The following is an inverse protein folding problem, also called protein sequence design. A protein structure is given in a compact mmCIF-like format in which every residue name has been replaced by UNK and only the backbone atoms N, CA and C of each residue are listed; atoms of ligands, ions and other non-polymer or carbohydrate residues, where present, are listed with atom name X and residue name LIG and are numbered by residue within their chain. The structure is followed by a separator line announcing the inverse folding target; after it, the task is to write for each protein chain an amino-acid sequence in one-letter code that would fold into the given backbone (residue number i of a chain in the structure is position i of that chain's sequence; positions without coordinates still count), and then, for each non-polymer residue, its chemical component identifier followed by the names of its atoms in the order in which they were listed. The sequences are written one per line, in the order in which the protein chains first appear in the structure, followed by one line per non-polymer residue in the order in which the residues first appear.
data_IF_728827028411
#
_entry.id   IF_728827028411
#
_cell.length_a   1.000
_cell.length_b   1.000
_cell.length_c   1.000
_cell.angle_alpha   90.00
_cell.angle_beta   90.00
_cell.angle_gamma   90.00
#
_symmetry.space_group_name_H-M   'P 1'
#
loop_
_entity.id
_entity.type
_entity.pdbx_description
1 polymer ?
#
# COMPACT_ATOMS: atom_id res chain seq x y z
N UNK A 1 7.96 8.15 -30.60
CA UNK A 1 8.28 7.57 -29.60
C UNK A 1 8.04 7.91 -27.63
N UNK A 2 7.64 7.06 -27.10
CA UNK A 2 7.25 7.50 -25.68
C UNK A 2 8.79 7.24 -24.82
N UNK A 3 9.85 6.21 -25.38
CA UNK A 3 11.18 6.35 -24.55
C UNK A 3 11.61 7.47 -24.91
N UNK A 4 11.98 8.08 -26.47
CA UNK A 4 12.30 9.28 -26.49
C UNK A 4 12.21 10.25 -26.15
N UNK A 5 10.60 10.68 -25.94
CA UNK A 5 9.89 11.84 -25.30
C UNK A 5 10.62 11.31 -23.94
N UNK A 6 10.50 10.66 -23.42
CA UNK A 6 11.39 10.35 -21.92
C UNK A 6 12.67 10.85 -21.38
N UNK A 7 13.44 10.44 -22.86
CA UNK A 7 14.79 10.77 -22.74
C UNK A 7 14.95 12.21 -22.74
N UNK A 8 14.08 12.39 -23.59
CA UNK A 8 14.63 14.27 -23.94
C UNK A 8 14.00 14.84 -22.72
N UNK A 9 13.25 14.79 -21.54
CA UNK A 9 12.23 15.29 -20.44
C UNK A 9 13.67 15.17 -19.72
N UNK A 10 14.24 14.13 -19.37
CA UNK A 10 15.24 13.58 -18.74
C UNK A 10 16.74 14.70 -19.03
N UNK A 11 17.03 14.41 -20.27
CA UNK A 11 18.09 15.47 -20.64
C UNK A 11 17.52 16.99 -20.00
N UNK A 12 16.61 17.65 -20.47
CA UNK A 12 16.04 19.02 -20.00
C UNK A 12 16.41 19.07 -18.18
N UNK A 13 16.42 17.83 -17.64
CA UNK A 13 16.10 17.78 -16.12
C UNK A 13 17.56 18.11 -15.92
N UNK A 14 18.41 17.39 -16.61
CA UNK A 14 19.92 17.01 -15.78
C UNK A 14 20.29 18.10 -16.80
N UNK A 15 20.37 18.67 -17.19
CA UNK A 15 20.80 20.64 -17.76
C UNK A 15 20.57 21.61 -16.80
N UNK A 16 19.52 21.69 -16.15
CA UNK A 16 19.03 22.05 -15.11
C UNK A 16 19.19 22.03 -13.41
N UNK A 17 20.13 21.04 -13.44
CA UNK A 17 20.04 20.00 -12.48
C UNK A 17 19.24 20.15 -11.12
N UNK A 18 17.95 19.88 -11.77
CA UNK A 18 16.81 19.50 -11.08
C UNK A 18 17.29 18.06 -10.34
N UNK A 19 16.61 17.86 -9.43
CA UNK A 19 16.18 16.66 -8.69
C UNK A 19 14.86 15.82 -9.23
N UNK A 20 14.98 14.63 -9.72
CA UNK A 20 13.64 13.97 -9.68
C UNK A 20 13.47 12.16 -8.96
N UNK A 21 12.64 12.61 -8.00
CA UNK A 21 12.41 11.53 -7.45
C UNK A 21 11.93 10.34 -7.72
N UNK A 22 10.91 10.62 -9.23
CA UNK A 22 10.22 9.49 -9.76
C UNK A 22 9.99 9.82 -10.74
N UNK A 23 9.83 8.84 -11.72
CA UNK A 23 9.31 8.20 -13.13
C UNK A 23 8.52 7.72 -13.25
N UNK A 24 6.91 7.86 -13.56
CA UNK A 24 6.06 6.75 -14.18
C UNK A 24 5.50 6.92 -15.61
N UNK A 25 5.47 6.16 -16.47
CA UNK A 25 4.59 5.79 -17.69
C UNK A 25 3.62 4.69 -17.34
N UNK A 26 2.72 5.57 -17.84
CA UNK A 26 0.83 5.30 -17.86
C UNK A 26 0.71 4.29 -19.46
N UNK A 27 0.26 3.23 -19.41
CA UNK A 27 0.02 2.79 -20.68
C UNK A 27 -0.75 3.79 -21.40
N UNK A 28 -1.03 4.61 -21.12
CA UNK A 28 -2.49 5.40 -22.33
C UNK A 28 -1.43 6.79 -22.52
N UNK A 29 0.14 6.78 -22.34
CA UNK A 29 0.68 7.63 -23.08
C UNK A 29 0.90 8.63 -22.01
N UNK A 30 0.45 8.71 -20.38
CA UNK A 30 0.97 9.84 -20.01
C UNK A 30 2.60 9.55 -19.16
N UNK A 31 3.01 10.59 -18.97
CA UNK A 31 4.38 10.29 -18.32
C UNK A 31 4.42 11.41 -16.84
N UNK A 32 4.34 10.71 -15.70
CA UNK A 32 4.31 11.30 -14.59
C UNK A 32 5.50 11.79 -13.85
N UNK A 33 5.99 12.99 -13.53
CA UNK A 33 7.32 13.21 -12.81
C UNK A 33 6.92 13.61 -11.58
N UNK A 34 8.21 12.87 -10.58
CA UNK A 34 7.99 13.59 -9.37
C UNK A 34 9.06 14.28 -9.01
N UNK A 35 8.94 15.97 -8.50
CA UNK A 35 9.72 16.58 -8.04
C UNK A 35 9.76 16.91 -6.44
N UNK A 36 10.55 16.13 -5.90
CA UNK A 36 9.81 16.70 -4.09
C UNK A 36 10.42 17.95 -3.78
N UNK A 37 11.01 18.53 -4.62
CA UNK A 37 11.97 20.11 -3.92
C UNK A 37 11.98 21.58 -4.76
N UNK A 38 11.56 20.95 -6.03
CA UNK A 38 11.30 21.91 -7.15
C UNK A 38 11.35 23.54 -6.72
N UNK A 39 12.09 24.47 -6.83
CA UNK A 39 11.71 25.96 -6.55
C UNK A 39 10.74 26.15 -7.69
N UNK A 40 9.62 26.78 -7.20
CA UNK A 40 8.97 27.88 -8.23
C UNK A 40 9.22 28.71 -9.64
N UNK A 41 10.76 29.22 -9.03
CA UNK A 41 11.11 29.70 -10.42
C UNK A 41 11.56 28.81 -11.65
N UNK A 42 12.07 27.27 -11.15
CA UNK A 42 12.42 26.38 -12.26
C UNK A 42 11.76 25.65 -12.49
N UNK A 43 10.43 25.73 -11.83
CA UNK A 43 9.23 24.89 -12.19
C UNK A 43 8.53 25.64 -13.49
N UNK A 44 8.39 27.04 -13.32
CA UNK A 44 8.12 27.98 -14.47
C UNK A 44 9.27 27.70 -15.82
N UNK A 45 10.32 27.75 -15.51
CA UNK A 45 11.31 27.68 -16.66
C UNK A 45 10.95 26.77 -16.78
N UNK A 46 11.04 25.49 -16.24
CA UNK A 46 11.10 24.27 -16.85
C UNK A 46 9.68 23.42 -17.84
N UNK A 47 8.63 24.28 -17.48
CA UNK A 47 7.15 23.93 -18.24
C UNK A 47 6.78 24.26 -19.59
N UNK A 48 7.59 25.45 -19.67
CA UNK A 48 7.69 25.49 -21.54
C UNK A 48 8.30 24.99 -22.09
N UNK A 49 9.61 24.80 -21.79
CA UNK A 49 10.81 23.36 -22.28
C UNK A 49 10.03 22.22 -22.45
N UNK A 50 9.46 21.78 -21.70
CA UNK A 50 9.10 20.39 -21.76
C UNK A 50 7.81 20.59 -22.75
N UNK A 51 6.44 21.61 -22.75
CA UNK A 51 5.59 21.72 -23.95
C UNK A 51 6.37 21.89 -25.56
N UNK A 52 7.43 22.03 -25.56
CA UNK A 52 8.15 22.02 -26.40
C UNK A 52 8.97 21.09 -27.87
N UNK A 53 8.64 19.97 -26.45
CA UNK A 53 9.20 18.65 -27.15
C UNK A 53 8.64 17.91 -27.87
N UNK A 54 8.75 17.32 -29.11
CA UNK A 54 8.02 16.70 -30.24
C UNK A 54 6.99 15.70 -29.29
N UNK A 55 5.97 15.83 -29.86
CA UNK A 55 5.01 14.40 -29.17
C UNK A 55 4.76 14.95 -27.50
N UNK A 56 4.49 16.17 -27.25
CA UNK A 56 4.00 16.36 -25.93
C UNK A 56 3.05 17.18 -26.57
N UNK A 57 1.59 16.59 -26.23
CA UNK A 57 0.44 17.07 -26.44
C UNK A 57 -0.13 18.84 -25.44
N UNK A 58 0.35 17.81 -23.95
CA UNK A 58 -0.12 18.95 -22.64
C UNK A 58 1.11 18.57 -21.74
N UNK A 59 0.99 19.20 -20.96
CA UNK A 59 1.74 19.07 -19.74
C UNK A 59 0.60 19.67 -18.56
N UNK A 60 0.12 19.10 -17.39
CA UNK A 60 -0.22 19.64 -16.35
C UNK A 60 0.48 18.86 -15.15
N UNK A 61 -0.24 19.91 -13.96
CA UNK A 61 -0.02 19.67 -12.61
C UNK A 61 -0.43 18.52 -11.78
N UNK A 62 -0.44 17.52 -11.40
CA UNK A 62 -1.22 16.49 -10.53
C UNK A 62 -0.96 16.66 -9.00
N UNK A 63 -1.35 16.88 -8.19
CA UNK A 63 -1.32 16.44 -6.81
C UNK A 63 -0.68 15.20 -6.51
N UNK A 64 -0.62 13.91 -7.03
CA UNK A 64 -0.12 12.76 -6.57
C UNK A 64 0.17 11.83 -7.83
N UNK A 65 1.37 11.34 -7.67
CA UNK A 65 1.85 10.32 -8.59
C UNK A 65 0.69 9.20 -8.43
N UNK A 66 0.28 8.24 -9.71
CA UNK A 66 -0.74 7.17 -9.73
C UNK A 66 -0.74 5.92 -8.66
N UNK A 67 0.83 5.98 -7.80
CA UNK A 67 1.16 4.67 -7.22
C UNK A 67 0.78 5.85 -5.81
N UNK A 68 1.12 6.78 -5.67
CA UNK A 68 0.85 7.45 -4.49
C UNK A 68 -0.81 7.88 -4.02
N UNK A 69 -1.71 7.97 -5.02
CA UNK A 69 -2.93 8.20 -5.14
C UNK A 69 -3.39 6.73 -4.69
N UNK A 70 -3.16 5.64 -5.06
CA UNK A 70 -3.77 4.57 -4.76
C UNK A 70 -3.33 3.99 -3.21
N UNK A 71 -2.09 4.35 -3.17
CA UNK A 71 -1.68 4.19 -1.17
C UNK A 71 -2.58 5.39 -0.54
N UNK A 72 -2.81 6.53 -0.58
CA UNK A 72 -3.14 7.32 0.59
C UNK A 72 -4.75 6.93 0.12
N UNK A 73 -5.30 6.35 -0.71
CA UNK A 73 -6.64 5.82 -1.25
C UNK A 73 -6.77 4.74 0.04
N UNK A 74 -5.78 3.87 -0.20
CA UNK A 74 -5.64 2.17 0.72
C UNK A 74 -5.61 2.98 2.35
N UNK A 75 -4.37 3.84 2.37
CA UNK A 75 -4.77 3.94 3.94
C UNK A 75 -5.77 4.85 4.55
N UNK A 76 -6.67 5.70 3.83
CA UNK A 76 -7.48 6.32 4.12
C UNK A 76 -9.08 5.18 4.30
N UNK A 77 -9.15 4.37 3.74
CA UNK A 77 -9.40 3.04 3.86
C UNK A 77 -9.50 2.06 5.12
N UNK A 78 -8.23 2.39 5.44
CA UNK A 78 -8.10 1.33 6.85
C UNK A 78 -7.90 1.81 7.99
N UNK A 79 -7.97 3.82 7.53
CA UNK A 79 -7.93 4.26 9.06
C UNK A 79 -9.79 3.93 9.31
N UNK A 80 -10.51 4.12 8.59
CA UNK A 80 -11.67 4.27 8.55
C UNK A 80 -12.30 2.68 9.61
N UNK A 81 -11.38 1.18 9.43
CA UNK A 81 -11.82 0.05 9.90
C UNK A 81 -11.45 0.30 11.81
N UNK A 82 -12.88 -0.10 12.70
CA UNK A 82 -12.11 -0.12 13.54
C UNK A 82 -11.15 -1.42 14.25
N UNK A 83 -11.34 -2.34 13.71
CA UNK A 83 -10.65 -3.75 13.75
C UNK A 83 -9.32 -3.54 13.43
N UNK A 84 -7.80 -4.16 14.27
CA UNK A 84 -6.62 -3.69 13.79
C UNK A 84 -6.50 -4.36 12.34
N UNK A 85 -5.62 -3.79 11.56
CA UNK A 85 -5.52 -4.21 10.39
C UNK A 85 -3.84 -4.38 9.65
N UNK A 86 -3.29 -5.50 9.16
CA UNK A 86 -2.34 -5.03 8.86
C UNK A 86 -1.70 -5.47 7.60
N UNK A 87 -1.13 -4.94 7.02
CA UNK A 87 -0.60 -5.38 5.56
C UNK A 87 0.75 -5.57 5.72
N UNK A 88 1.10 -6.89 5.27
CA UNK A 88 2.78 -7.25 5.18
C UNK A 88 3.08 -7.92 4.14
N UNK A 89 4.55 -7.56 3.86
CA UNK A 89 5.10 -8.18 2.57
C UNK A 89 5.35 -9.86 2.40
N UNK A 90 6.08 -10.10 1.43
CA UNK A 90 6.35 -11.62 1.15
C UNK A 90 7.28 -12.43 2.55
N UNK A 91 7.89 -11.69 3.14
CA UNK A 91 8.87 -11.82 4.59
C UNK A 91 8.43 -11.45 5.69
N UNK A 92 6.94 -11.15 5.72
CA UNK A 92 6.01 -10.74 7.14
C UNK A 92 6.62 -9.43 7.91
N UNK A 93 7.13 -9.00 6.82
CA UNK A 93 7.20 -7.16 7.75
C UNK A 93 6.47 -6.52 7.31
N UNK A 94 5.82 -5.76 8.41
CA UNK A 94 4.67 -4.79 8.20
C UNK A 94 4.98 -3.91 7.44
N UNK A 95 4.13 -3.56 6.18
CA UNK A 95 4.35 -2.71 5.43
C UNK A 95 2.80 -1.25 5.30
N UNK A 96 1.76 -1.45 6.06
CA UNK A 96 1.02 -0.44 6.18
C UNK A 96 0.04 -1.53 7.67
N UNK A 97 -0.68 -0.22 8.66
CA UNK A 97 -1.02 -0.62 9.69
C UNK A 97 -2.24 0.83 9.99
N UNK A 98 -3.45 -0.20 10.57
CA UNK A 98 -4.13 1.31 10.68
C UNK A 98 -4.22 1.68 12.00
N UNK A 99 -5.01 2.83 12.40
CA UNK A 99 -4.85 3.68 13.27
C UNK A 99 -5.16 2.42 14.65
N UNK A 100 -5.97 1.51 14.77
CA UNK A 100 -6.68 0.53 15.34
C UNK A 100 -5.36 -0.50 16.30
N UNK A 101 -4.30 -0.38 15.05
CA UNK A 101 -3.05 -0.78 15.75
C UNK A 101 -1.99 0.06 16.50
N UNK A 102 -1.59 1.07 15.72
CA UNK A 102 -1.09 2.21 16.89
C UNK A 102 -1.39 2.78 17.95
N UNK A 103 -2.79 2.80 17.65
CA UNK A 103 -3.83 3.04 19.23
C UNK A 103 -3.79 2.18 20.61
N UNK A 104 -3.98 0.64 19.60
CA UNK A 104 -3.36 -0.38 20.71
C UNK A 104 -2.12 -0.42 20.98
N UNK A 105 -1.02 -0.58 20.09
CA UNK A 105 0.58 -0.37 20.72
C UNK A 105 0.96 0.94 21.35
N UNK A 106 0.10 2.07 21.32
CA UNK A 106 0.68 3.22 21.90
C UNK A 106 2.21 3.40 21.24
N UNK A 107 1.94 3.51 19.62
CA UNK A 107 3.31 3.46 18.85
C UNK A 107 2.30 3.98 17.95
N UNK A 108 3.24 5.31 17.32
CA UNK A 108 3.12 5.46 15.48
C UNK A 108 3.50 4.80 14.51
N UNK A 109 2.81 4.39 13.54
CA UNK A 109 2.54 3.99 12.94
C UNK A 109 3.82 3.58 11.72
N UNK A 110 4.56 5.11 11.85
CA UNK A 110 5.68 5.29 11.02
C UNK A 110 7.08 4.20 11.89
N UNK A 111 6.73 4.18 13.02
CA UNK A 111 8.20 3.13 14.20
C UNK A 111 7.56 1.67 13.79
N UNK A 112 5.73 1.14 13.43
CA UNK A 112 5.20 -0.01 13.82
C UNK A 112 6.09 -0.62 12.29
N UNK A 113 5.98 0.31 10.87
CA UNK A 113 6.15 -0.15 9.69
C UNK A 113 7.70 -0.88 9.61
N UNK A 114 7.76 -1.63 8.88
CA UNK A 114 8.88 -2.13 9.14
C UNK A 114 9.35 -3.29 9.95
N UNK A 115 8.53 -3.38 11.44
CA UNK A 115 8.87 -4.59 12.12
C UNK A 115 8.20 -6.04 11.82
N UNK A 116 8.80 -6.86 12.45
CA UNK A 116 7.94 -8.57 11.86
C UNK A 116 6.79 -8.46 12.32
N UNK A 117 5.45 -8.87 11.51
CA UNK A 117 4.85 -9.18 12.15
C UNK A 117 4.51 -9.94 13.81
N UNK A 118 5.52 -10.94 13.39
CA UNK A 118 5.38 -12.04 14.84
C UNK A 118 6.03 -11.30 16.30
N UNK A 119 6.04 -10.08 15.79
CA UNK A 119 6.68 -9.67 16.55
C UNK A 119 5.53 -8.77 17.72
N UNK A 120 4.43 -8.61 17.31
CA UNK A 120 3.56 -7.92 17.70
C UNK A 120 2.22 -9.06 17.76
N UNK A 121 2.02 -9.89 16.71
CA UNK A 121 0.89 -11.04 16.96
C UNK A 121 1.40 -12.21 17.31
N UNK A 122 0.75 -12.90 18.26
CA UNK A 122 1.21 -13.94 18.62
C UNK A 122 0.57 -14.94 18.48
N UNK A 123 0.72 -16.48 18.01
CA UNK A 123 -0.02 -17.96 17.95
C UNK A 123 -0.16 -18.03 16.49
N UNK A 124 0.26 -17.10 15.67
CA UNK A 124 0.55 -17.73 14.43
C UNK A 124 1.78 -18.00 14.18
N UNK A 125 2.58 -18.67 12.54
CA UNK A 125 3.64 -18.79 12.23
C UNK A 125 3.19 -18.23 10.47
N UNK A 126 3.13 -17.04 10.37
CA UNK A 126 2.44 -16.08 9.35
C UNK A 126 4.39 -17.02 8.48
N UNK A 127 5.64 -16.88 8.54
CA UNK A 127 6.71 -17.49 7.82
C UNK A 127 5.75 -18.27 6.98
N UNK A 128 5.67 -19.38 7.92
CA UNK A 128 5.48 -20.92 7.39
C UNK A 128 4.33 -20.87 6.65
N UNK A 129 3.13 -19.73 6.94
CA UNK A 129 2.11 -20.02 6.29
C UNK A 129 2.15 -19.46 4.35
N UNK A 130 3.08 -18.41 4.40
CA UNK A 130 3.42 -17.53 3.25
C UNK A 130 4.73 -18.10 2.47
N UNK A 131 5.46 -19.20 2.76
CA UNK A 131 6.58 -20.31 2.54
C UNK A 131 5.14 -21.37 1.61
N UNK A 132 4.26 -21.62 1.67
CA UNK A 132 3.31 -22.48 1.38
C UNK A 132 3.32 -22.64 0.07
N UNK A 133 3.04 -23.36 -0.47
CA UNK A 133 2.76 -23.55 -2.13
C UNK A 133 1.58 -22.99 -3.11
N UNK A 134 0.44 -23.06 -2.27
CA UNK A 134 -0.55 -22.56 -2.33
C UNK A 134 -1.63 -21.88 -1.12
N UNK A 135 -1.19 -20.71 -1.03
CA UNK A 135 -1.44 -19.98 0.45
C UNK A 135 -2.69 -19.48 -0.07
N UNK A 136 -3.54 -19.99 0.54
CA UNK A 136 -5.25 -19.63 0.65
C UNK A 136 -5.65 -18.59 1.75
N UNK A 137 -6.73 -17.90 1.50
CA UNK A 137 -7.34 -17.09 3.18
C UNK A 137 -7.27 -18.23 4.26
N UNK A 138 -7.21 -17.95 5.23
CA UNK A 138 -6.59 -18.71 6.21
C UNK A 138 -7.10 -17.50 7.55
N UNK A 139 -8.03 -18.30 8.75
CA UNK A 139 -8.59 -17.89 9.90
C UNK A 139 -7.43 -18.62 11.12
N UNK A 140 -6.90 -17.66 12.14
CA UNK A 140 -6.49 -18.34 13.55
C UNK A 140 -6.67 -17.48 14.51
N UNK A 141 -6.68 -18.03 15.57
CA UNK A 141 -6.49 -17.44 16.63
C UNK A 141 -5.39 -17.24 17.08
N UNK A 142 -4.70 -15.94 17.44
CA UNK A 142 -3.94 -15.14 17.67
C UNK A 142 -4.03 -14.12 18.50
N UNK A 143 -2.94 -13.70 19.66
CA UNK A 143 -2.96 -12.59 20.60
C UNK A 143 -2.32 -11.61 20.08
N UNK A 144 -3.13 -10.37 20.53
CA UNK A 144 -2.27 -8.99 20.02
C UNK A 144 -2.43 -7.89 21.04
N UNK A 145 -1.52 -7.70 21.70
CA UNK A 145 -1.61 -6.97 23.27
C UNK A 145 -2.12 -7.47 24.50
N UNK A 146 -2.36 -8.36 24.44
CA UNK A 146 -2.36 -9.60 25.71
C UNK A 146 -3.85 -9.77 25.19
N UNK A 147 -4.54 -9.78 24.06
CA UNK A 147 -6.12 -10.00 23.99
C UNK A 147 -6.03 -11.17 22.79
N UNK A 148 -6.92 -12.05 23.17
CA UNK A 148 -7.41 -12.69 21.95
C UNK A 148 -8.03 -12.33 20.89
N UNK A 149 -8.11 -12.68 19.85
CA UNK A 149 -8.35 -12.04 18.51
C UNK A 149 -8.49 -13.36 17.42
N UNK A 150 -9.71 -13.21 16.73
CA UNK A 150 -9.51 -14.24 15.06
C UNK A 150 -8.82 -13.31 14.35
N UNK A 151 -8.12 -14.43 13.74
CA UNK A 151 -7.03 -13.25 12.60
C UNK A 151 -7.63 -13.29 12.01
N UNK A 152 -7.70 -12.85 10.67
CA UNK A 152 -8.18 -13.67 9.05
C UNK A 152 -6.90 -12.77 8.49
N UNK A 153 -6.25 -13.81 7.52
CA UNK A 153 -5.36 -13.42 7.05
C UNK A 153 -6.03 -13.86 5.55
N UNK A 154 -5.37 -13.11 4.51
CA UNK A 154 -5.64 -12.75 2.80
C UNK A 154 -4.67 -12.77 2.36
N UNK A 155 -4.19 -13.77 1.38
CA UNK A 155 -2.84 -13.67 0.53
C UNK A 155 -2.69 -12.72 -0.68
N UNK A 156 -2.07 -12.04 -0.58
CA UNK A 156 -1.60 -10.67 -1.88
C UNK A 156 -0.77 -11.81 -2.98
N UNK A 157 -1.54 -12.12 -4.36
CA UNK A 157 -0.89 -12.89 -5.04
C UNK A 157 -0.54 -12.23 -6.51
N UNK A 158 0.48 -12.06 -7.09
CA UNK A 158 1.00 -11.33 -7.83
C UNK A 158 1.74 -12.09 -9.46
N UNK A 159 1.24 -12.66 -10.39
CA UNK A 159 1.52 -13.16 -11.51
C UNK A 159 2.85 -13.66 -11.85
N UNK A 160 3.67 -14.40 -11.66
CA UNK A 160 5.03 -15.01 -12.13
C UNK A 160 5.15 -16.11 -13.41
N UNK A 161 5.18 -15.30 -14.27
CA UNK A 161 5.75 -15.62 -15.80
C UNK A 161 3.79 -16.26 -16.00
N UNK A 162 3.92 -16.94 -17.05
CA UNK A 162 2.71 -17.32 -18.11
C UNK A 162 1.62 -18.10 -17.23
N UNK A 163 1.43 -19.04 -15.87
CA UNK A 163 0.78 -19.28 -15.16
C UNK A 163 0.93 -19.61 -13.86
N UNK A 164 1.72 -18.93 -13.48
CA UNK A 164 1.99 -19.05 -11.74
C UNK A 164 2.11 -17.52 -11.17
N UNK A 165 1.39 -17.89 -9.46
CA UNK A 165 0.78 -16.95 -8.97
C UNK A 165 2.41 -17.09 -7.98
N UNK A 166 2.94 -15.51 -7.46
CA UNK A 166 3.39 -16.35 -6.57
C UNK A 166 2.99 -15.04 -4.73
N UNK A 167 2.93 -15.22 -4.37
CA UNK A 167 2.56 -14.61 -2.34
C UNK A 167 3.69 -13.50 -2.18
N UNK A 168 2.69 -12.13 -3.04
CA UNK A 168 3.53 -10.95 -3.13
C UNK A 168 3.88 -10.00 -1.38
N UNK A 169 2.52 -11.01 -0.78
CA UNK A 169 2.50 -10.40 0.93
C UNK A 169 0.45 -10.64 1.46
N UNK A 170 0.13 -10.26 2.16
CA UNK A 170 -0.81 -10.91 2.89
C UNK A 170 -1.59 -9.37 3.41
N UNK A 171 -2.93 -9.52 3.62
CA UNK A 171 -3.69 -8.24 4.55
C UNK A 171 -4.37 -9.54 5.36
N UNK A 172 -4.19 -8.94 7.22
CA UNK A 172 -3.99 -10.10 8.05
C UNK A 172 -5.30 -8.22 9.16
N UNK A 173 -6.31 -9.19 9.27
CA UNK A 173 -7.58 -8.79 9.93
C UNK A 173 -7.70 -9.30 11.08
N UNK A 174 -7.70 -8.45 12.59
CA UNK A 174 -7.57 -8.98 13.51
C UNK A 174 -9.38 -8.87 13.83
N UNK A 175 -9.97 -9.66 14.39
CA UNK A 175 -11.28 -9.26 15.05
C UNK A 175 -11.24 -9.42 16.52
N UNK A 176 -12.17 -8.47 17.53
CA UNK A 176 -12.21 -9.41 18.97
C UNK A 176 -13.47 -10.35 18.64
N UNK A 177 -13.34 -11.30 19.99
CA UNK A 177 -14.00 -12.16 19.88
C UNK A 177 -15.43 -11.95 20.87
N UNK A 178 -15.10 -10.59 21.14
CA UNK A 178 -16.22 -10.01 22.01
C UNK A 178 -16.99 -9.27 20.75
N UNK A 179 -16.33 -8.87 19.91
CA UNK A 179 -17.25 -8.03 18.91
C UNK A 179 -17.93 -9.28 17.75
N UNK A 180 -17.33 -10.51 17.77
CA UNK A 180 -18.21 -11.39 17.27
C UNK A 180 -18.85 -11.80 17.60
N UNK A 181 -19.27 -12.08 19.08
CA UNK A 181 -20.22 -12.35 19.88
C UNK A 181 -21.52 -11.76 19.92
N UNK A 182 -21.07 -10.36 19.51
CA UNK A 182 -22.09 -9.08 19.12
C UNK A 182 -22.66 -9.19 18.07
N UNK A 183 -21.97 -9.45 17.37
CA UNK A 183 -22.04 -9.59 15.48
C UNK A 183 -23.40 -10.72 15.39
N UNK A 184 -22.90 -12.00 16.52
CA UNK A 184 -23.84 -13.25 16.24
C UNK A 184 -25.22 -13.09 16.64
N UNK A 185 -25.03 -12.26 18.14
CA UNK A 185 -25.95 -11.87 18.86
C UNK A 185 -27.26 -11.18 18.18
N UNK A 186 -26.50 -9.91 17.07
CA UNK A 186 -27.88 -9.34 16.47
C UNK A 186 -28.21 -10.29 15.41
N UNK A 187 -27.02 -11.37 14.71
CA UNK A 187 -27.67 -11.80 14.08
C UNK A 187 -28.63 -12.54 14.42
N UNK A 188 -28.71 -13.53 15.29
CA UNK A 188 -29.93 -14.39 16.38
C UNK A 188 -31.05 -13.29 16.45
N UNK A 189 -30.98 -11.71 16.72
CA UNK A 189 -31.90 -11.66 17.10
C UNK A 189 -32.96 -10.74 16.09
N UNK A 190 -32.18 -10.68 14.44
CA UNK A 190 -33.29 -10.59 13.29
C UNK A 190 -34.23 -11.14 13.66
N UNK A 191 -35.62 -10.47 13.31
CA UNK A 191 -36.91 -10.83 14.00
C UNK A 191 -37.38 -11.85 13.12
N UNK A 192 -37.36 -12.89 14.00
CA UNK A 192 -38.53 -13.59 12.95
C UNK A 192 -39.54 -13.62 13.27
N UNK A 193 -40.09 -12.30 12.89
CA UNK A 193 -41.68 -12.10 12.60
C UNK A 193 -42.11 -12.03 11.53
#
# INVERSE_FOLDING_TARGET
DRLGIAQDVLDILVAKEIDLRGIEIDPAGKIFLNFPNIEFADFQHLMPQIRRIDGIDDVKTTLFMPGEREKNQLSAILRTLPDPVFSIDAKGNIVLCNEAVSAGLETPSSDIEGTEISEVVKGFNFTKWMDGKSPGPQSSKVKFIQQDYLADMLPITVPDGDKNMIMAGAVVILKSEMRLGQQFTAFHQSPTD
#
